data_IF_194766570194
#
_entry.id   IF_194766570194
#
_cell.length_a   1.000
_cell.length_b   1.000
_cell.length_c   1.000
_cell.angle_alpha   90.00
_cell.angle_beta   90.00
_cell.angle_gamma   90.00
#
_symmetry.space_group_name_H-M   'P 1'
#
loop_
_entity.id
_entity.type
_entity.pdbx_description
1 polymer ?
#
# COMPACT_ATOMS: atom_id res chain seq x y z
N UNK A 1 22.39 21.72 3.26
CA UNK A 1 20.94 21.42 2.04
C UNK A 1 20.23 22.75 2.35
N UNK A 2 19.76 23.44 1.12
CA UNK A 2 18.99 24.44 1.30
C UNK A 2 17.45 23.99 1.35
N UNK A 3 16.70 24.13 2.51
CA UNK A 3 15.39 23.92 2.78
C UNK A 3 14.36 25.17 2.59
N UNK A 4 14.64 26.61 1.94
CA UNK A 4 14.26 27.45 1.68
C UNK A 4 12.66 27.05 0.97
N UNK A 5 12.86 26.20 -0.29
CA UNK A 5 12.09 26.03 -0.92
C UNK A 5 11.66 24.73 -0.28
N UNK A 6 11.76 23.93 0.30
CA UNK A 6 11.47 22.75 0.97
C UNK A 6 9.85 22.67 1.56
N UNK A 7 9.03 22.00 1.20
CA UNK A 7 7.59 21.61 1.93
C UNK A 7 8.06 21.79 3.50
N UNK A 8 7.18 22.53 4.05
CA UNK A 8 7.61 22.24 5.54
C UNK A 8 6.77 21.14 6.25
N UNK A 9 6.96 20.31 7.01
CA UNK A 9 6.09 19.49 7.74
C UNK A 9 5.84 19.65 9.03
N UNK A 10 4.86 20.22 9.06
CA UNK A 10 4.22 20.72 10.76
C UNK A 10 3.40 19.67 11.23
N UNK A 11 3.27 19.11 12.59
CA UNK A 11 2.43 18.62 13.49
C UNK A 11 1.59 19.62 13.91
N UNK A 12 0.11 18.83 13.53
CA UNK A 12 -1.16 19.77 13.68
C UNK A 12 -1.72 19.36 14.65
N UNK A 13 -1.89 17.78 14.66
CA UNK A 13 -2.66 17.40 16.17
C UNK A 13 -1.71 15.78 16.30
N UNK A 14 -1.62 15.37 17.82
CA UNK A 14 -1.13 14.07 18.14
C UNK A 14 -1.94 13.70 19.16
N UNK A 15 -2.73 12.35 18.75
CA UNK A 15 -3.87 11.19 19.51
C UNK A 15 -2.80 9.96 20.02
N UNK A 16 -3.39 10.01 21.00
CA UNK A 16 -3.30 8.35 21.48
C UNK A 16 -4.06 7.73 21.60
N UNK A 17 -4.27 6.64 21.66
CA UNK A 17 -5.19 5.75 21.27
C UNK A 17 -4.57 4.31 21.93
N UNK A 18 -5.63 3.55 22.79
CA UNK A 18 -5.69 2.58 23.74
C UNK A 18 -5.29 1.28 23.27
N UNK A 19 -4.93 0.93 21.66
CA UNK A 19 -4.87 -0.46 20.62
C UNK A 19 -3.51 0.33 19.91
N UNK A 20 -2.46 -1.04 19.61
CA UNK A 20 -1.78 -1.12 18.98
C UNK A 20 -2.48 -0.58 17.70
N UNK A 21 -2.24 0.37 16.38
CA UNK A 21 -2.70 1.18 15.32
C UNK A 21 -1.28 -0.01 14.25
N UNK A 22 -2.21 -0.46 13.63
CA UNK A 22 -1.50 -0.97 12.33
C UNK A 22 -1.44 -0.25 11.06
N UNK A 23 -2.92 0.23 10.80
CA UNK A 23 -3.17 0.88 9.27
C UNK A 23 -4.21 2.02 9.73
N UNK A 24 -3.63 3.19 8.98
CA UNK A 24 -4.62 4.72 8.97
C UNK A 24 -5.01 4.78 7.69
N UNK A 25 -6.08 4.47 6.98
CA UNK A 25 -6.80 5.28 5.93
C UNK A 25 -7.57 6.63 5.62
N UNK A 26 -7.70 7.51 4.75
CA UNK A 26 -8.83 8.53 5.08
C UNK A 26 -9.86 7.94 3.82
N UNK A 27 -10.77 8.47 4.86
CA UNK A 27 -12.39 7.85 4.05
C UNK A 27 -12.44 9.03 2.32
N UNK A 28 -12.37 8.58 1.93
CA UNK A 28 -12.14 8.82 0.53
C UNK A 28 -13.14 10.40 0.71
N UNK A 29 -12.89 11.78 0.06
CA UNK A 29 -14.17 12.70 0.22
C UNK A 29 -14.18 13.10 1.19
N UNK A 30 -13.65 13.09 2.28
CA UNK A 30 -14.25 13.40 3.99
C UNK A 30 -13.05 14.15 3.97
N UNK A 31 -13.29 14.50 5.41
CA UNK A 31 -12.39 15.32 6.93
C UNK A 31 -12.54 14.20 7.67
N UNK A 32 -12.59 12.44 7.40
CA UNK A 32 -12.75 11.37 8.54
C UNK A 32 -11.46 10.44 8.18
N UNK A 33 -11.09 9.80 8.91
CA UNK A 33 -10.07 8.46 8.78
C UNK A 33 -10.55 7.97 9.46
N UNK A 34 -10.09 6.38 9.45
CA UNK A 34 -10.23 5.31 9.99
C UNK A 34 -9.05 4.78 10.20
N UNK A 35 -8.57 4.42 11.76
CA UNK A 35 -7.30 3.97 12.08
C UNK A 35 -7.83 2.45 12.75
N UNK A 36 -7.26 1.14 12.19
CA UNK A 36 -7.29 -0.23 12.18
C UNK A 36 -6.21 -0.39 13.16
N UNK A 37 -6.23 -1.33 14.44
CA UNK A 37 -5.48 -2.11 14.97
C UNK A 37 -5.82 -3.09 15.41
N UNK A 38 -5.26 -3.91 16.81
CA UNK A 38 -5.70 -4.64 17.78
C UNK A 38 -5.30 -3.97 19.31
N UNK A 39 -6.38 -4.51 20.11
CA UNK A 39 -6.25 -4.20 21.61
C UNK A 39 -4.90 -4.92 21.99
N UNK A 40 -4.76 -5.11 23.67
CA UNK A 40 -3.96 -5.82 24.09
C UNK A 40 -4.72 -6.93 25.03
N UNK A 41 -6.45 -7.30 24.36
CA UNK A 41 -6.71 -8.61 24.38
C UNK A 41 -6.96 -9.46 23.18
N UNK A 42 -6.16 -8.65 22.35
CA UNK A 42 -6.51 -9.14 20.97
C UNK A 42 -7.30 -8.98 20.53
N UNK A 43 -8.45 -8.32 20.49
CA UNK A 43 -9.28 -7.89 19.92
C UNK A 43 -9.52 -6.68 19.17
N UNK A 44 -9.69 -6.67 17.84
CA UNK A 44 -9.51 -5.83 16.66
C UNK A 44 -10.11 -4.24 16.71
N UNK A 45 -9.56 -3.19 16.49
CA UNK A 45 -10.32 -1.87 16.97
C UNK A 45 -10.45 -1.48 15.45
N UNK A 46 -11.22 -0.92 14.74
CA UNK A 46 -11.86 0.02 13.77
C UNK A 46 -11.92 1.38 14.25
N UNK A 47 -11.27 2.53 14.04
CA UNK A 47 -11.96 3.45 15.02
C UNK A 47 -12.24 4.46 14.00
N UNK A 48 -12.82 5.32 13.95
CA UNK A 48 -13.47 6.81 12.58
C UNK A 48 -13.08 7.58 13.46
N UNK A 49 -12.34 8.27 13.30
CA UNK A 49 -11.95 9.69 13.06
C UNK A 49 -12.20 11.33 12.76
N UNK A 50 -12.94 11.83 13.17
CA UNK A 50 -13.30 13.31 12.19
C UNK A 50 -12.35 14.53 12.72
N UNK A 51 -11.84 15.09 12.04
CA UNK A 51 -10.84 16.42 12.23
C UNK A 51 -11.89 17.57 12.44
N UNK A 52 -12.35 18.00 12.91
CA UNK A 52 -13.38 19.22 13.39
C UNK A 52 -12.42 20.36 14.45
N UNK A 53 -12.88 21.39 13.79
CA UNK A 53 -12.30 23.03 14.45
C UNK A 53 -11.18 22.62 14.73
N UNK A 54 -10.02 21.94 14.26
CA UNK A 54 -8.82 21.41 14.94
C UNK A 54 -8.63 20.33 16.14
N UNK A 55 -9.57 19.89 16.16
CA UNK A 55 -9.61 18.66 17.05
C UNK A 55 -9.70 17.35 16.50
N UNK A 56 -9.77 16.08 16.92
CA UNK A 56 -9.36 15.07 16.68
C UNK A 56 -10.85 14.01 17.55
N UNK A 57 -11.93 14.19 17.10
CA UNK A 57 -13.02 13.66 17.77
C UNK A 57 -13.32 11.98 17.04
N UNK A 58 -13.35 11.22 17.80
CA UNK A 58 -13.85 9.52 17.61
C UNK A 58 -15.27 9.70 17.12
N UNK A 59 -15.85 9.78 16.08
CA UNK A 59 -17.05 9.11 15.82
C UNK A 59 -17.51 7.85 15.98
N UNK A 60 -16.68 6.56 15.81
CA UNK A 60 -17.21 5.49 15.35
C UNK A 60 -15.82 4.49 16.29
N UNK A 61 -16.38 4.01 17.53
CA UNK A 61 -15.43 2.70 17.82
C UNK A 61 -15.99 1.70 17.89
N UNK A 62 -15.17 0.31 17.11
CA UNK A 62 -15.67 -0.95 16.89
C UNK A 62 -14.24 -1.23 17.67
N UNK A 63 -15.30 -2.11 18.33
CA UNK A 63 -14.61 -3.22 18.76
C UNK A 63 -14.62 -5.17 18.13
N UNK A 64 -14.00 -5.60 17.56
CA UNK A 64 -14.12 -6.74 16.74
C UNK A 64 -13.56 -8.29 16.93
N UNK A 65 -13.93 -9.11 16.49
CA UNK A 65 -13.42 -10.33 17.40
C UNK A 65 -11.92 -11.04 17.18
N UNK A 66 -11.40 -9.89 15.92
CA UNK A 66 -10.10 -10.28 15.76
C UNK A 66 -9.21 -9.30 15.44
N UNK A 67 -8.27 -9.06 15.71
CA UNK A 67 -7.37 -8.08 15.57
C UNK A 67 -7.34 -7.49 13.92
N UNK A 68 -7.52 -5.85 13.54
CA UNK A 68 -7.74 -5.79 12.27
C UNK A 68 -6.42 -5.43 11.83
N UNK A 69 -5.76 -5.73 10.79
CA UNK A 69 -4.27 -5.34 10.26
C UNK A 69 -4.24 -4.54 8.89
N UNK A 70 -4.59 -4.74 8.37
CA UNK A 70 -4.62 -4.08 7.29
C UNK A 70 -6.00 -3.22 6.58
N UNK A 71 -6.47 -2.18 5.38
CA UNK A 71 -7.95 -2.08 5.20
C UNK A 71 -7.40 -1.06 3.70
N UNK A 72 -8.64 -0.82 2.95
CA UNK A 72 -8.53 -0.53 2.15
C UNK A 72 -10.00 0.04 1.78
N UNK A 73 -10.41 1.07 0.49
CA UNK A 73 -11.46 1.60 -0.03
C UNK A 73 -11.42 0.84 -1.32
N UNK A 74 -10.13 0.79 -1.69
CA UNK A 74 -9.80 1.49 -3.41
C UNK A 74 -11.08 0.26 -4.44
N UNK A 75 -11.94 -1.09 -3.74
CA UNK A 75 -12.85 -1.45 -4.45
C UNK A 75 -14.59 -0.62 -4.09
N UNK A 76 -14.39 0.33 -3.24
CA UNK A 76 -15.62 0.56 -3.04
C UNK A 76 -16.11 2.33 -3.91
N UNK A 77 -17.40 2.43 -4.43
CA UNK A 77 -17.41 3.78 -4.52
C UNK A 77 -17.25 4.58 -4.27
N UNK A 78 -17.05 5.97 -4.53
CA UNK A 78 -17.11 6.97 -4.06
C UNK A 78 -18.64 7.56 -3.02
N UNK A 79 -19.87 7.12 -3.46
CA UNK A 79 -21.40 6.89 -2.75
C UNK A 79 -21.15 6.43 -1.21
N UNK A 80 -20.90 5.01 -1.89
CA UNK A 80 -20.70 3.96 -0.84
C UNK A 80 -19.84 3.95 0.63
N UNK A 81 -18.32 4.32 -0.19
CA UNK A 81 -17.31 4.41 0.72
C UNK A 81 -17.07 3.22 2.34
N UNK A 82 -17.40 1.69 1.51
CA UNK A 82 -17.04 0.82 2.51
C UNK A 82 -16.25 0.65 2.34
N UNK A 83 -15.48 0.29 3.48
CA UNK A 83 -13.72 -0.11 3.94
C UNK A 83 -14.04 -1.90 3.99
N UNK A 84 -12.83 -2.36 3.03
CA UNK A 84 -12.76 -3.80 3.34
C UNK A 84 -11.51 -3.46 4.31
N UNK A 85 -11.17 -4.75 4.80
CA UNK A 85 -10.33 -5.27 5.86
C UNK A 85 -10.11 -6.52 6.13
N UNK A 86 -8.59 -6.97 6.39
CA UNK A 86 -8.29 -8.03 6.49
C UNK A 86 -8.01 -8.11 8.01
N UNK A 87 -7.67 -9.53 9.08
CA UNK A 87 -7.63 -9.40 9.93
C UNK A 87 -6.63 -10.62 10.65
N UNK A 88 -6.86 -10.99 12.07
CA UNK A 88 -5.27 -11.94 12.17
C UNK A 88 -5.67 -13.12 12.30
N UNK A 89 -7.18 -13.35 12.10
CA UNK A 89 -7.86 -15.00 11.89
C UNK A 89 -7.98 -15.20 10.47
N UNK A 90 -7.51 -14.38 9.10
CA UNK A 90 -7.50 -14.38 8.31
C UNK A 90 -8.81 -13.94 7.41
N UNK A 91 -9.82 -13.84 8.15
CA UNK A 91 -11.22 -13.03 7.23
C UNK A 91 -10.96 -11.75 6.98
N UNK A 92 -11.56 -11.58 5.16
CA UNK A 92 -11.71 -10.46 4.87
C UNK A 92 -13.27 -9.69 5.73
N UNK A 93 -12.94 -8.64 5.92
CA UNK A 93 -14.68 -8.21 5.74
C UNK A 93 -15.10 -6.68 5.56
N UNK A 94 -16.01 -6.83 4.83
CA UNK A 94 -16.07 -5.37 4.11
C UNK A 94 -17.47 -4.30 5.33
N UNK A 95 -17.17 -3.18 5.71
CA UNK A 95 -17.84 -2.47 6.57
C UNK A 95 -18.76 -1.47 5.62
N UNK A 96 -19.68 -0.95 5.88
CA UNK A 96 -20.44 0.52 5.99
C UNK A 96 -20.52 1.33 6.69
N UNK A 97 -19.50 2.43 6.72
CA UNK A 97 -20.17 3.02 8.03
C UNK A 97 -21.58 3.43 8.16
N UNK A 98 -22.63 3.45 7.91
CA UNK A 98 -24.10 3.70 8.34
C UNK A 98 -24.68 2.68 9.45
N UNK A 99 -23.64 1.51 8.84
CA UNK A 99 -24.49 0.51 10.16
C UNK A 99 -23.16 -0.56 10.35
N UNK A 100 -21.72 0.11 10.81
CA UNK A 100 -20.90 -0.61 11.10
C UNK A 100 -20.37 -1.52 12.02
N UNK A 101 -21.53 -1.86 12.79
CA UNK A 101 -21.79 -2.93 13.64
C UNK A 101 -21.27 -4.42 12.92
N UNK A 102 -21.86 -4.45 11.98
CA UNK A 102 -22.57 -6.17 11.45
C UNK A 102 -21.31 -5.51 10.04
N UNK A 103 -20.70 -6.50 9.26
CA UNK A 103 -20.21 -6.10 7.72
C UNK A 103 -21.22 -6.54 6.72
N UNK A 104 -21.33 -5.86 6.04
CA UNK A 104 -21.35 -6.09 4.35
C UNK A 104 -21.33 -7.19 4.09
N UNK A 105 -20.06 -8.02 3.90
CA UNK A 105 -19.56 -8.77 3.64
C UNK A 105 -18.40 -9.54 4.43
N UNK A 106 -18.17 -11.01 4.46
CA UNK A 106 -17.49 -11.63 5.48
C UNK A 106 -16.90 -12.80 4.50
N UNK A 107 -15.39 -13.32 4.54
CA UNK A 107 -15.23 -14.50 3.78
C UNK A 107 -14.07 -14.84 4.63
N UNK A 108 -13.65 -16.04 4.78
CA UNK A 108 -12.74 -16.72 5.01
C UNK A 108 -11.67 -16.48 3.90
N UNK A 109 -10.89 -15.39 3.80
CA UNK A 109 -9.80 -15.40 2.29
C UNK A 109 -8.47 -16.23 2.39
N UNK A 110 -7.90 -16.29 3.61
CA UNK A 110 -6.33 -16.98 4.35
C UNK A 110 -6.68 -18.18 5.52
N UNK A 111 -6.03 -18.95 5.75
CA UNK A 111 -5.74 -19.70 7.00
C UNK A 111 -5.19 -18.81 8.27
N UNK A 112 -4.27 -18.21 8.02
CA UNK A 112 -3.24 -17.15 8.95
C UNK A 112 -3.82 -15.48 8.38
N UNK A 113 -3.56 -14.95 9.28
CA UNK A 113 -3.04 -13.16 9.03
C UNK A 113 -3.36 -13.01 7.58
N UNK A 114 -4.06 -12.33 7.40
CA UNK A 114 -4.41 -11.22 6.33
C UNK A 114 -3.26 -10.04 6.45
N UNK A 115 -1.99 -9.67 5.69
CA UNK A 115 -1.42 -9.10 6.04
C UNK A 115 -1.35 -7.62 5.36
N UNK A 116 -1.83 -7.49 4.24
CA UNK A 116 -2.08 -6.77 3.15
C UNK A 116 -3.61 -6.98 2.22
N UNK A 117 -4.15 -5.30 1.77
CA UNK A 117 -5.23 -5.60 1.36
C UNK A 117 -5.08 -4.52 0.40
N UNK A 118 -5.21 -4.66 -0.78
CA UNK A 118 -5.56 -3.16 -1.80
C UNK A 118 -6.89 -3.94 -2.84
N UNK A 119 -7.26 -2.76 -3.62
CA UNK A 119 -8.79 -2.81 -4.10
C UNK A 119 -8.21 -1.93 -5.21
N UNK A 120 -9.44 -2.15 -6.52
CA UNK A 120 -9.31 -1.68 -7.59
C UNK A 120 -10.66 -1.72 -7.84
N UNK A 121 -11.00 -0.62 -9.39
CA UNK A 121 -12.30 -0.98 -9.70
C UNK A 121 -13.42 0.39 -8.80
N UNK A 122 -13.04 1.15 -7.90
CA UNK A 122 -13.77 1.88 -7.04
C UNK A 122 -13.18 3.14 -7.29
N UNK A 123 -13.87 3.88 -6.43
CA UNK A 123 -13.19 5.19 -6.08
C UNK A 123 -13.75 6.24 -7.37
N UNK A 124 -14.78 5.59 -8.33
CA UNK A 124 -15.16 6.26 -10.04
C UNK A 124 -13.88 6.63 -10.32
N UNK A 125 -12.71 5.21 -9.94
CA UNK A 125 -11.41 5.78 -10.72
C UNK A 125 -11.54 3.94 -11.79
N UNK A 126 -10.44 4.10 -12.97
CA UNK A 126 -10.40 3.09 -13.49
C UNK A 126 -11.37 2.27 -14.26
N UNK A 127 -11.52 1.68 -15.03
CA UNK A 127 -12.53 0.71 -15.61
C UNK A 127 -12.19 -0.89 -15.23
N UNK A 128 -13.95 -1.41 -15.19
CA UNK A 128 -13.71 -2.67 -14.61
C UNK A 128 -15.09 -2.89 -13.79
N UNK A 129 -14.53 -4.12 -12.81
CA UNK A 129 -15.80 -4.78 -11.97
C UNK A 129 -15.25 -4.28 -10.81
N UNK A 130 -15.32 -3.84 -9.57
CA UNK A 130 -14.26 -3.73 -8.41
C UNK A 130 -13.75 -5.23 -7.54
N UNK A 131 -12.56 -5.08 -7.71
CA UNK A 131 -11.32 -6.31 -6.94
C UNK A 131 -10.37 -5.70 -5.77
N UNK A 132 -10.68 -6.87 -5.32
CA UNK A 132 -10.11 -6.82 -3.65
C UNK A 132 -8.52 -7.95 -3.84
N UNK A 133 -7.32 -7.86 -3.90
CA UNK A 133 -6.42 -8.62 -3.56
C UNK A 133 -5.61 -8.56 -2.03
N UNK A 134 -6.13 -9.90 -1.63
CA UNK A 134 -5.37 -9.70 -0.12
C UNK A 134 -4.02 -10.56 -0.10
N UNK A 135 -3.18 -10.14 0.37
CA UNK A 135 -1.99 -11.55 0.59
C UNK A 135 -2.00 -12.16 2.21
N UNK A 136 -1.81 -13.09 2.61
CA UNK A 136 -1.48 -13.64 3.93
C UNK A 136 -0.42 -14.22 4.45
N UNK A 137 -0.19 -14.91 5.26
CA UNK A 137 1.20 -15.51 6.19
C UNK A 137 0.75 -17.11 5.75
N UNK A 138 -0.58 -17.57 5.24
CA UNK A 138 -0.25 -18.92 4.52
C UNK A 138 0.64 -19.76 4.20
N UNK A 139 0.62 -19.22 2.85
CA UNK A 139 2.59 -19.43 2.37
C UNK A 139 1.76 -21.29 1.97
N UNK A 140 0.62 -21.67 1.56
CA UNK A 140 0.29 -22.58 1.11
C UNK A 140 -0.24 -22.13 -0.26
N UNK A 141 0.11 -22.84 -1.10
CA UNK A 141 -0.24 -22.67 -2.73
C UNK A 141 -1.65 -23.38 -3.07
N UNK A 142 -2.81 -22.64 -2.11
CA UNK A 142 -3.63 -23.48 -2.87
C UNK A 142 -4.74 -22.23 -3.32
N UNK A 143 -4.53 -21.76 -4.34
CA UNK A 143 -5.43 -21.04 -4.96
C UNK A 143 -6.99 -21.37 -5.11
N UNK A 144 -7.64 -20.29 -4.41
CA UNK A 144 -9.23 -20.10 -5.03
C UNK A 144 -9.77 -18.71 -5.74
N UNK A 145 -10.31 -19.09 -6.93
CA UNK A 145 -10.45 -17.60 -7.89
C UNK A 145 -12.05 -18.24 -7.34
N UNK A 146 -12.18 -17.53 -5.93
CA UNK A 146 -13.87 -17.76 -6.24
C UNK A 146 -14.63 -16.84 -5.81
N UNK A 147 -15.49 -16.89 -6.75
CA UNK A 147 -16.66 -16.26 -7.43
C UNK A 147 -17.58 -15.35 -6.48
N UNK A 148 -17.27 -14.69 -5.66
CA UNK A 148 -18.92 -14.58 -4.28
C UNK A 148 -19.23 -12.87 -5.09
N UNK A 149 -19.95 -13.47 -5.74
CA UNK A 149 -21.04 -12.32 -5.62
C UNK A 149 -21.35 -10.94 -5.72
N UNK A 150 -21.31 -10.68 -7.19
CA UNK A 150 -22.58 -9.80 -8.17
C UNK A 150 -21.46 -8.22 -7.86
N UNK A 151 -20.66 -7.72 -6.83
CA UNK A 151 -20.45 -6.46 -6.34
C UNK A 151 -18.65 -6.49 -5.97
N UNK A 152 -17.65 -7.78 -5.42
CA UNK A 152 -16.57 -7.48 -5.12
C UNK A 152 -16.06 -9.01 -5.94
N UNK A 153 -14.79 -9.13 -6.69
CA UNK A 153 -13.83 -10.27 -7.06
C UNK A 153 -12.46 -10.06 -6.06
N UNK A 154 -12.52 -11.11 -5.61
CA UNK A 154 -11.54 -11.46 -4.63
C UNK A 154 -10.58 -12.31 -5.24
N UNK A 155 -9.64 -11.35 -5.73
CA UNK A 155 -8.43 -12.14 -6.16
C UNK A 155 -7.37 -12.60 -4.84
N UNK A 156 -7.14 -14.08 -4.44
CA UNK A 156 -6.36 -14.83 -3.95
C UNK A 156 -5.20 -15.22 -4.66
N UNK A 157 -4.21 -14.86 -4.10
CA UNK A 157 -3.18 -15.63 -4.86
C UNK A 157 -2.15 -16.31 -4.06
N UNK A 158 -2.17 -17.61 -4.36
CA UNK A 158 -1.70 -18.85 -3.60
C UNK A 158 -0.20 -18.65 -3.04
N UNK A 159 0.35 -17.78 -3.56
CA UNK A 159 1.87 -17.50 -2.98
C UNK A 159 2.22 -16.19 -2.70
N UNK A 160 1.69 -15.46 -2.00
CA UNK A 160 1.38 -14.22 -1.28
C UNK A 160 1.80 -14.13 -0.04
N UNK A 161 2.58 -15.29 0.28
CA UNK A 161 3.47 -15.17 1.70
C UNK A 161 4.51 -13.85 2.12
N UNK A 162 3.15 -12.98 2.41
CA UNK A 162 4.08 -11.64 2.82
C UNK A 162 4.32 -12.29 4.78
N UNK A 163 5.31 -12.82 5.26
CA UNK A 163 5.81 -12.94 6.46
C UNK A 163 5.45 -11.86 7.15
N UNK A 164 5.80 -10.63 7.36
CA UNK A 164 5.80 -9.22 7.84
C UNK A 164 5.64 -7.94 7.43
N UNK A 165 4.47 -8.25 6.39
CA UNK A 165 4.00 -7.13 5.37
C UNK A 165 3.11 -5.99 6.54
N UNK A 166 3.76 -5.13 7.65
CA UNK A 166 2.87 -4.40 8.11
C UNK A 166 2.23 -3.24 7.02
N UNK A 167 2.36 -2.86 6.14
CA UNK A 167 1.79 -2.48 5.02
C UNK A 167 1.60 -2.91 3.86
N UNK A 168 0.67 -2.58 3.30
CA UNK A 168 0.16 -3.17 1.56
C UNK A 168 0.97 -3.56 1.00
N UNK A 169 1.54 -5.53 0.69
CA UNK A 169 2.58 -5.53 0.26
C UNK A 169 2.26 -5.93 -1.33
N UNK A 170 1.13 -5.59 -1.70
CA UNK A 170 0.24 -5.44 -2.69
C UNK A 170 -0.74 -4.30 -3.17
N UNK A 171 -0.30 -3.89 -4.33
CA UNK A 171 -0.95 -2.83 -5.31
C UNK A 171 -1.20 -2.80 -6.59
N UNK A 172 -2.40 -2.54 -6.73
CA UNK A 172 -3.15 -1.90 -7.99
C UNK A 172 -2.78 -1.30 -8.85
N UNK A 173 -2.96 -1.48 -10.55
CA UNK A 173 -2.99 -0.51 -11.54
C UNK A 173 -4.66 -1.03 -12.08
N UNK A 174 -5.28 0.13 -12.31
CA UNK A 174 -6.61 -0.01 -12.44
C UNK A 174 -6.72 0.11 -14.13
N UNK A 175 -5.96 1.03 -14.71
CA UNK A 175 -5.54 1.55 -16.21
C UNK A 175 -5.23 0.04 -16.70
N UNK A 176 -4.07 -0.29 -16.31
CA UNK A 176 -3.52 -1.96 -17.19
C UNK A 176 -4.29 -3.13 -16.08
N UNK A 177 -4.84 -3.11 -15.49
CA UNK A 177 -5.47 -4.62 -14.86
C UNK A 177 -4.13 -5.14 -14.33
N UNK A 178 -3.00 -4.69 -13.67
CA UNK A 178 -2.04 -5.14 -13.16
C UNK A 178 -2.09 -5.04 -11.68
N UNK A 179 -1.72 -6.27 -11.04
CA UNK A 179 -1.13 -6.17 -9.41
C UNK A 179 0.10 -6.63 -9.21
N UNK A 180 0.75 -5.55 -8.48
CA UNK A 180 2.12 -6.01 -7.58
C UNK A 180 1.86 -6.37 -6.38
N UNK A 181 3.11 -7.38 -6.16
CA UNK A 181 3.06 -8.23 -5.14
C UNK A 181 4.13 -7.93 -4.79
N UNK A 182 4.41 -7.94 -3.23
CA UNK A 182 5.97 -8.42 -2.45
C UNK A 182 6.06 -9.41 -1.54
N UNK A 183 7.29 -10.10 -1.77
CA UNK A 183 6.98 -11.28 -1.02
C UNK A 183 8.62 -11.12 0.69
N UNK A 184 8.75 -11.97 1.46
CA UNK A 184 9.44 -11.65 2.30
C UNK A 184 11.20 -12.01 1.70
N UNK A 185 11.06 -12.79 1.05
CA UNK A 185 12.23 -13.49 0.24
C UNK A 185 12.31 -12.52 -0.33
N UNK A 186 12.12 -11.07 -0.89
CA UNK A 186 12.73 -10.55 -1.36
C UNK A 186 11.89 -10.30 -3.02
N UNK A 187 11.14 -11.34 -3.82
CA UNK A 187 10.73 -11.58 -4.96
C UNK A 187 9.43 -10.16 -4.67
N UNK A 188 9.70 -9.75 -5.76
CA UNK A 188 8.57 -8.81 -6.53
C UNK A 188 8.05 -9.00 -7.86
N UNK A 189 7.17 -9.22 -7.41
CA UNK A 189 5.78 -10.05 -9.36
C UNK A 189 4.88 -9.09 -9.56
N UNK A 190 4.95 -9.16 -10.60
CA UNK A 190 3.56 -8.23 -11.54
C UNK A 190 2.93 -9.19 -12.32
N UNK A 191 1.51 -9.51 -11.83
CA UNK A 191 0.48 -9.96 -12.64
C UNK A 191 -0.40 -9.14 -13.23
N UNK A 192 -0.64 -9.65 -14.75
CA UNK A 192 -1.48 -9.02 -15.40
C UNK A 192 -3.14 -9.79 -15.36
N UNK A 193 -4.37 -9.25 -14.70
CA UNK A 193 -5.35 -9.76 -14.35
C UNK A 193 -6.13 -9.49 -15.26
N UNK A 194 -5.83 -9.69 -16.78
CA UNK A 194 -6.89 -9.85 -17.71
C UNK A 194 -6.20 -11.19 -18.37
N UNK A 195 -5.65 -11.45 -18.52
CA UNK A 195 -4.70 -12.68 -18.76
C UNK A 195 -4.28 -13.91 -17.92
N UNK A 196 -4.42 -13.21 -16.57
CA UNK A 196 -3.99 -13.81 -15.68
C UNK A 196 -2.65 -14.72 -15.49
N UNK A 197 -1.69 -13.92 -15.71
CA UNK A 197 -0.21 -14.68 -16.36
C UNK A 197 0.54 -13.14 -15.21
N UNK A 198 1.49 -13.88 -14.80
CA UNK A 198 2.37 -13.13 -14.44
C UNK A 198 3.62 -12.49 -15.47
N UNK A 199 3.62 -10.99 -15.41
CA UNK A 199 4.06 -10.40 -16.41
C UNK A 199 5.69 -9.92 -16.44
N UNK A 200 6.42 -10.29 -15.04
CA UNK A 200 7.33 -9.64 -14.59
C UNK A 200 7.99 -10.48 -13.14
N UNK A 201 8.58 -10.36 -12.91
CA UNK A 201 9.08 -10.81 -11.20
C UNK A 201 10.88 -10.26 -11.44
N UNK A 202 10.60 -9.63 -9.95
CA UNK A 202 12.84 -9.89 -9.61
C UNK A 202 12.97 -10.22 -8.68
N UNK A 203 14.05 -10.03 -7.75
CA UNK A 203 14.11 -10.28 -6.43
C UNK A 203 15.26 -9.24 -5.57
N UNK A 204 14.76 -8.63 -4.82
CA UNK A 204 15.07 -7.52 -4.29
C UNK A 204 16.55 -7.54 -3.20
N UNK A 205 16.30 -9.03 -2.66
CA UNK A 205 17.45 -9.40 -2.31
C UNK A 205 17.26 -8.92 -0.38
N UNK A 206 16.24 -8.55 -0.38
CA UNK A 206 16.15 -8.71 0.85
C UNK A 206 14.31 -8.67 1.13
N UNK A 207 13.46 -8.85 2.67
CA UNK A 207 12.17 -8.95 2.53
C UNK A 207 11.54 -7.53 1.83
N UNK A 208 9.87 -7.80 0.89
CA UNK A 208 9.63 -7.00 0.66
C UNK A 208 8.90 -6.79 2.19
N UNK A 209 8.38 -5.16 1.95
CA UNK A 209 7.31 -4.58 3.03
C UNK A 209 6.44 -4.00 2.78
N UNK A 210 6.70 -2.97 1.53
CA UNK A 210 5.79 -2.33 1.09
C UNK A 210 5.62 -2.42 -0.53
N UNK A 211 4.68 -2.35 -1.12
CA UNK A 211 5.00 -1.90 -2.95
C UNK A 211 3.67 -1.24 -3.13
N UNK A 212 3.98 -0.34 -4.10
CA UNK A 212 3.37 0.95 -4.28
C UNK A 212 3.05 1.18 -5.97
N UNK A 213 2.30 1.23 -6.77
CA UNK A 213 2.40 1.98 -7.79
C UNK A 213 2.14 3.76 -7.66
N UNK A 214 3.11 4.34 -8.93
CA UNK A 214 2.54 6.09 -8.37
C UNK A 214 1.36 6.60 -8.48
N UNK A 215 0.52 6.11 -9.35
CA UNK A 215 -1.08 6.46 -9.67
C UNK A 215 -1.88 4.92 -10.01
N UNK A 216 -3.07 4.74 -9.88
CA UNK A 216 -3.42 3.52 -9.90
C UNK A 216 -4.69 3.96 -11.00
N UNK A 217 -5.11 5.01 -11.54
CA UNK A 217 -6.10 5.53 -12.76
C UNK A 217 -5.48 5.77 -14.19
N UNK A 218 -3.82 5.62 -13.81
CA UNK A 218 -3.68 5.42 -15.40
C UNK A 218 -2.50 4.92 -15.68
N UNK A 219 -1.92 4.47 -16.70
CA UNK A 219 -1.12 3.99 -17.11
C UNK A 219 0.48 3.95 -16.03
N UNK A 220 0.79 3.06 -15.86
CA UNK A 220 2.06 2.46 -14.85
C UNK A 220 3.33 3.36 -15.38
N UNK A 221 3.78 3.90 -14.31
CA UNK A 221 5.19 4.92 -14.46
C UNK A 221 6.10 4.13 -13.88
N UNK A 222 5.49 4.26 -12.39
CA UNK A 222 6.87 3.97 -11.31
C UNK A 222 6.02 2.87 -10.38
N UNK A 223 6.66 2.25 -9.88
CA UNK A 223 6.56 0.97 -8.88
C UNK A 223 7.71 1.16 -7.74
N UNK A 224 7.07 1.78 -6.36
CA UNK A 224 7.91 2.18 -5.42
C UNK A 224 8.14 0.97 -4.34
N UNK A 225 8.94 -0.05 -4.58
CA UNK A 225 9.10 -1.11 -3.54
C UNK A 225 10.14 -0.24 -2.34
N UNK A 226 9.49 -0.98 -0.95
CA UNK A 226 10.43 -1.03 0.65
C UNK A 226 10.40 -2.44 1.23
N UNK A 227 11.98 -1.62 1.82
CA UNK A 227 12.27 -3.29 2.24
C UNK A 227 12.82 -3.11 3.61
N UNK A 228 13.09 -4.60 4.09
CA UNK A 228 13.86 -4.25 5.42
C UNK A 228 14.78 -3.79 6.07
N UNK A 229 15.60 -3.99 4.88
CA UNK A 229 16.88 -2.99 4.72
C UNK A 229 16.98 -1.31 4.79
N UNK A 230 16.17 -0.69 5.34
CA UNK A 230 16.14 0.96 5.23
C UNK A 230 16.15 0.96 3.87
N UNK A 231 15.93 0.47 2.98
CA UNK A 231 15.86 1.05 1.53
C UNK A 231 15.21 0.71 0.95
N UNK A 232 14.66 1.88 -0.24
CA UNK A 232 13.55 1.81 -1.24
C UNK A 232 13.80 1.71 -2.70
N UNK A 233 13.63 0.40 -2.93
CA UNK A 233 14.00 0.70 -4.91
C UNK A 233 12.81 1.39 -5.55
N UNK A 234 13.22 2.27 -6.36
CA UNK A 234 11.97 2.86 -7.51
C UNK A 234 12.66 2.63 -8.97
N UNK A 235 11.34 1.70 -9.53
CA UNK A 235 11.49 1.13 -11.13
C UNK A 235 10.44 1.91 -11.67
N UNK A 236 11.29 2.12 -13.17
CA UNK A 236 10.64 2.66 -14.37
C UNK A 236 9.70 2.00 -14.81
N UNK A 237 8.10 1.91 -15.23
CA UNK A 237 7.66 1.32 -15.15
C UNK A 237 7.34 0.92 -16.93
N UNK A 238 7.87 2.00 -17.53
CA UNK A 238 7.98 2.36 -19.05
C UNK A 238 9.24 2.05 -19.80
N UNK A 239 10.33 1.05 -19.05
CA UNK A 239 11.62 1.20 -19.02
C UNK A 239 11.41 -0.60 -19.33
N UNK A 240 10.97 -1.53 -20.17
CA UNK A 240 11.50 -2.77 -19.90
C UNK A 240 12.40 -3.23 -21.23
N UNK A 241 13.11 -4.34 -20.49
CA UNK A 241 14.77 -4.74 -21.08
C UNK A 241 14.16 -6.52 -20.68
N UNK A 242 13.38 -6.99 -21.93
CA UNK A 242 13.90 -8.37 -21.74
C UNK A 242 14.61 -9.46 -21.09
N UNK A 243 16.41 -9.27 -21.15
CA UNK A 243 17.29 -9.74 -20.25
C UNK A 243 17.07 -9.25 -19.16
N UNK A 244 17.13 -7.49 -18.67
CA UNK A 244 17.13 -7.09 -17.33
C UNK A 244 15.89 -6.54 -16.74
N UNK A 245 15.08 -6.54 -17.13
CA UNK A 245 13.35 -6.05 -16.62
C UNK A 245 13.30 -4.57 -16.58
N UNK A 246 12.97 -3.54 -16.14
CA UNK A 246 12.86 -2.72 -15.78
C UNK A 246 14.17 -1.76 -14.91
N UNK A 247 14.11 -0.32 -15.73
CA UNK A 247 15.41 -0.26 -14.73
C UNK A 247 14.77 0.24 -13.16
N UNK A 248 15.81 0.36 -12.78
CA UNK A 248 15.33 1.20 -11.30
C UNK A 248 16.74 1.57 -10.66
N UNK A 249 16.33 2.49 -10.05
CA UNK A 249 16.90 2.99 -8.50
C UNK A 249 16.90 2.97 -7.09
N UNK A 250 18.32 2.47 -6.43
CA UNK A 250 17.76 1.92 -4.83
C UNK A 250 18.57 2.82 -4.32
N UNK A 251 17.94 3.72 -3.19
CA UNK A 251 18.30 5.05 -2.12
C UNK A 251 17.72 4.12 -0.44
N UNK A 252 19.22 4.67 0.36
CA UNK A 252 18.63 4.07 1.26
C UNK A 252 17.91 5.45 2.19
N UNK A 253 16.72 5.09 3.13
CA UNK A 253 15.89 6.47 3.29
C UNK A 253 16.14 6.10 4.45
N UNK A 254 16.47 5.46 5.45
CA UNK A 254 16.32 5.59 6.75
C UNK A 254 17.30 4.79 7.63
N UNK A 255 17.55 5.02 8.81
CA UNK A 255 18.64 3.93 9.77
C UNK A 255 18.25 2.58 10.06
N UNK A 256 16.66 2.10 9.87
CA UNK A 256 15.69 0.95 9.59
C UNK A 256 15.20 0.61 9.05
N UNK A 257 14.09 -0.72 9.30
CA UNK A 257 13.03 -0.94 7.68
C UNK A 257 12.70 0.30 7.39
N UNK A 258 12.06 0.68 6.46
CA UNK A 258 10.90 1.73 5.67
C UNK A 258 9.84 0.45 5.64
N UNK A 259 8.77 1.01 6.47
CA UNK A 259 7.49 0.28 6.89
C UNK A 259 6.55 0.39 5.87
N UNK A 260 6.76 1.90 5.30
CA UNK A 260 5.68 2.13 4.14
C UNK A 260 6.26 3.21 3.22
N UNK A 261 5.92 3.02 2.03
CA UNK A 261 6.00 4.73 0.89
C UNK A 261 4.73 4.85 0.09
N UNK A 262 4.58 5.98 0.50
CA UNK A 262 3.29 6.78 -0.44
C UNK A 262 3.61 7.52 -1.05
N UNK A 263 2.92 7.89 -3.05
CA UNK A 263 3.22 8.48 -3.39
C UNK A 263 1.75 9.97 -3.04
N UNK A 264 2.29 10.83 -3.53
CA UNK A 264 1.23 12.08 -2.98
C UNK A 264 0.03 11.94 -4.77
N UNK A 265 -0.84 12.02 -4.42
CA UNK A 265 -2.16 11.42 -5.49
C UNK A 265 -1.95 13.04 -6.15
N UNK A 266 -1.70 13.91 -5.96
CA UNK A 266 -2.02 15.37 -7.00
C UNK A 266 -0.40 15.28 -7.62
N UNK A 267 0.50 14.80 -7.47
CA UNK A 267 1.71 14.25 -8.03
C UNK A 267 2.65 13.06 -7.77
N UNK A 268 2.58 12.71 -8.73
CA UNK A 268 3.30 11.50 -9.04
C UNK A 268 4.66 10.87 -8.97
N UNK A 269 5.25 12.57 -8.87
CA UNK A 269 6.62 12.67 -8.44
C UNK A 269 7.34 12.63 -6.98
N UNK A 270 6.05 13.21 -6.23
CA UNK A 270 6.00 13.24 -4.95
C UNK A 270 6.22 12.31 -4.25
N UNK A 271 6.87 11.74 -2.69
CA UNK A 271 6.55 10.44 -2.57
C UNK A 271 6.86 11.01 -1.12
N UNK A 272 6.31 9.94 0.03
CA UNK A 272 6.85 9.93 1.31
C UNK A 272 7.39 8.31 2.25
N UNK A 273 8.20 8.26 2.96
CA UNK A 273 8.24 6.86 3.41
C UNK A 273 8.98 7.01 4.74
N UNK A 274 8.16 6.32 5.71
CA UNK A 274 7.99 5.89 6.93
C UNK A 274 9.16 4.78 7.68
N UNK A 275 9.46 5.10 8.68
CA UNK A 275 10.82 4.61 8.95
C UNK A 275 10.28 3.54 10.51
N UNK A 276 11.24 2.66 10.83
CA UNK A 276 10.97 1.38 12.06
C UNK A 276 11.68 2.82 13.09
N UNK A 277 12.00 3.68 12.57
CA UNK A 277 13.07 5.03 13.75
C UNK A 277 11.99 5.97 13.87
N UNK A 278 10.73 5.93 13.74
CA UNK A 278 10.50 6.67 13.25
C UNK A 278 10.20 8.36 12.86
N UNK A 279 11.31 7.76 11.88
CA UNK A 279 11.63 9.07 11.02
C UNK A 279 10.82 9.09 9.70
N UNK A 280 10.43 9.97 9.14
CA UNK A 280 9.46 10.29 7.83
C UNK A 280 10.47 11.15 7.00
N UNK A 281 10.47 10.64 5.74
CA UNK A 281 11.19 11.28 4.62
C UNK A 281 10.42 12.05 3.16
N UNK A 282 10.54 12.89 3.29
CA UNK A 282 9.75 13.13 1.93
C UNK A 282 10.65 13.25 0.59
N UNK A 283 10.07 12.93 -0.84
CA UNK A 283 11.11 12.81 -1.93
C UNK A 283 10.50 13.86 -3.05
N UNK A 284 11.11 14.11 -3.63
CA UNK A 284 11.10 14.14 -4.97
C UNK A 284 12.16 13.13 -6.25
N UNK A 285 11.04 12.57 -7.21
CA UNK A 285 12.21 11.90 -8.22
C UNK A 285 12.18 12.54 -9.34
N UNK A 286 13.35 12.94 -9.79
CA UNK A 286 13.54 13.26 -11.16
C UNK A 286 13.75 12.54 -12.19
N UNK A 287 13.36 12.51 -13.63
CA UNK A 287 13.48 11.35 -14.44
C UNK A 287 14.89 11.51 -15.24
N UNK A 288 15.47 10.86 -15.63
CA UNK A 288 16.69 10.79 -16.09
C UNK A 288 16.55 11.95 -17.45
N UNK A 289 17.60 12.43 -18.44
CA UNK A 289 17.30 13.30 -19.58
C UNK A 289 17.08 12.04 -20.55
N UNK A 290 17.29 11.03 -20.78
CA UNK A 290 16.74 9.75 -21.99
C UNK A 290 16.28 8.72 -20.28
N UNK A 291 15.40 7.97 -21.23
CA UNK A 291 14.91 6.75 -19.93
C UNK A 291 15.09 5.73 -20.64
N UNK A 292 15.81 5.63 -22.02
CA UNK A 292 16.29 4.97 -22.61
C UNK A 292 17.32 4.93 -22.91
N UNK A 293 18.82 3.62 -23.30
CA UNK A 293 20.01 4.06 -23.93
C UNK A 293 19.94 2.72 -24.97
N UNK A 294 20.50 2.34 -26.25
CA UNK A 294 21.01 1.24 -26.78
C UNK A 294 21.75 0.78 -25.87
N UNK A 295 21.60 -0.16 -25.64
CA UNK A 295 22.62 -1.42 -25.15
C UNK A 295 23.57 -2.28 -26.65
N UNK A 296 24.73 -2.62 -26.54
CA UNK A 296 25.23 -3.64 -27.41
C UNK A 296 24.94 -4.26 -28.35
N UNK A 297 23.65 -4.58 -28.56
CA UNK A 297 23.03 -5.30 -29.20
C UNK A 297 21.67 -4.87 -30.16
N UNK A 298 21.80 -3.16 -29.68
CA UNK A 298 20.87 -2.00 -30.06
C UNK A 298 20.09 -2.24 -29.40
N UNK A 299 19.33 -2.95 -28.33
CA UNK A 299 18.24 -2.77 -27.51
C UNK A 299 18.40 -1.75 -26.53
N UNK A 300 16.93 -1.23 -26.67
CA UNK A 300 16.65 -0.22 -25.76
C UNK A 300 16.93 -0.36 -24.04
N UNK A 301 17.75 -0.26 -23.04
CA UNK A 301 17.98 -0.53 -22.19
C UNK A 301 17.48 0.48 -21.27
N UNK A 302 16.38 0.37 -19.85
CA UNK A 302 16.63 1.40 -19.86
C UNK A 302 17.33 2.36 -18.56
N UNK A 303 17.24 3.67 -18.04
CA UNK A 303 18.39 4.12 -17.30
C UNK A 303 17.33 4.88 -15.87
N UNK A 304 17.64 4.16 -14.86
CA UNK A 304 16.94 4.75 -13.66
C UNK A 304 17.10 6.34 -13.50
N UNK A 305 16.21 6.40 -12.63
CA UNK A 305 16.08 8.42 -12.41
C UNK A 305 17.22 7.98 -11.00
N UNK A 306 16.67 9.87 -10.53
CA UNK A 306 17.21 9.79 -9.42
C UNK A 306 16.07 10.38 -8.41
N UNK A 307 16.76 10.48 -6.88
CA UNK A 307 15.85 11.16 -5.89
C UNK A 307 16.15 12.22 -5.20
N UNK A 308 15.35 13.01 -5.02
CA UNK A 308 15.98 14.45 -4.10
C UNK A 308 15.23 14.21 -2.89
N UNK A 309 15.89 14.00 -1.93
CA UNK A 309 15.32 14.64 -0.58
C UNK A 309 14.64 15.92 0.12
N UNK A 310 13.58 16.32 0.14
CA UNK A 310 13.39 17.62 0.57
C UNK A 310 12.71 17.58 1.94
N UNK A 311 12.84 16.86 2.60
CA UNK A 311 12.40 17.16 4.30
C UNK A 311 12.89 15.78 4.52
N UNK A 312 13.25 15.73 6.02
CA UNK A 312 13.50 14.70 6.66
C UNK A 312 13.06 15.19 8.23
N UNK A 313 12.40 14.36 8.91
CA UNK A 313 11.85 14.23 10.49
C UNK A 313 11.77 13.65 11.39
N UNK A 314 12.03 13.45 12.39
CA UNK A 314 11.71 12.06 13.54
C UNK A 314 10.26 12.52 14.15
N UNK A 315 9.41 12.12 13.80
CA UNK A 315 8.01 12.08 14.14
C UNK A 315 7.56 11.89 15.37
N UNK A 316 8.36 10.38 15.58
CA UNK A 316 7.59 9.66 16.72
C UNK A 316 8.77 8.64 17.19
N UNK A 317 9.34 8.40 18.31
CA UNK A 317 10.12 7.44 18.79
C UNK A 317 9.60 5.99 18.44
N UNK A 318 8.61 5.96 17.98
CA UNK A 318 7.91 4.43 17.85
C UNK A 318 8.06 4.39 15.97
N UNK A 319 7.83 3.25 15.48
CA UNK A 319 7.75 2.77 14.19
C UNK A 319 6.79 3.70 13.54
N UNK A 320 6.93 4.91 12.02
CA UNK A 320 5.36 4.64 11.46
C UNK A 320 5.20 3.63 10.64
N UNK A 321 4.24 2.99 11.14
CA UNK A 321 3.73 1.86 10.63
C UNK A 321 2.87 1.91 9.49
N UNK A 322 2.32 3.48 9.31
CA UNK A 322 1.14 3.69 8.60
C UNK A 322 1.17 4.96 8.29
N UNK A 323 1.03 5.11 6.77
CA UNK A 323 0.95 6.71 6.37
C UNK A 323 -0.16 6.64 5.34
N UNK A 324 -1.00 8.10 5.44
CA UNK A 324 -1.79 8.22 4.28
C UNK A 324 -2.23 9.85 3.43
N UNK A 325 -2.07 9.92 2.25
CA UNK A 325 -2.81 11.26 2.34
C UNK A 325 -4.11 11.71 1.93
N UNK A 326 -4.16 12.60 2.40
CA UNK A 326 -5.75 13.33 2.14
C UNK A 326 -6.37 14.14 0.83
#
# INVERSE_FOLDING_TARGET
>A
MDTTDAPQVIEHITKSVNYTPYDARWIPCSARFVSMGIHPRATGAINVFALQQGELKVVHELEKQHGVKCGTFGASSLDARHLAVGDYAGIMSIYDFEKPEIPVYSAQAHKSIINCIDGCGGLNIGYGAPELATGGRDGDGAGLLDRCLRYYFVVQHRSLSCLNCRSPGNSFNDDERCLAAGYDNGDVKLFDLRTNTMRWETNVQNGVVGVQFDRKDIEMNKLLVTTLESKFRMYDMRTFHPAKGYAFMSEKAHKSTVWQGRFLPQNRDLFMTGGGNGGFNLYKYHYPSSRTTPDADGIHMGVGGTVELLNSRVLSTQPIVSMDWR
#
